data_IF_262197435204
#
_entry.id   IF_262197435204
#
_cell.length_a   1.000
_cell.length_b   1.000
_cell.length_c   1.000
_cell.angle_alpha   90.00
_cell.angle_beta   90.00
_cell.angle_gamma   90.00
#
_symmetry.space_group_name_H-M   'P 1'
#
loop_
_entity.id
_entity.type
_entity.pdbx_description
1 polymer ?
#
# COMPACT_ATOMS: atom_id res chain seq x y z
N UNK A 1 14.97 7.60 -7.66
CA UNK A 1 13.70 7.25 -7.88
C UNK A 1 12.56 7.52 -8.54
N UNK A 2 12.33 6.44 -9.63
CA UNK A 2 11.15 7.35 -10.90
C UNK A 2 10.26 5.87 -11.54
N UNK A 3 10.28 4.73 -11.22
CA UNK A 3 9.52 3.83 -12.08
C UNK A 3 9.15 2.72 -11.06
N UNK A 4 10.36 1.96 -10.56
CA UNK A 4 10.08 0.90 -9.76
C UNK A 4 9.24 1.07 -8.69
N UNK A 5 9.13 2.48 -7.49
CA UNK A 5 8.74 2.36 -6.56
C UNK A 5 7.35 2.56 -6.88
N UNK A 6 6.67 3.49 -7.92
CA UNK A 6 5.07 3.86 -8.30
C UNK A 6 4.80 2.61 -8.57
N UNK A 7 5.70 1.52 -9.20
CA UNK A 7 5.09 0.34 -10.16
C UNK A 7 4.86 -0.53 -9.08
N UNK A 8 5.71 -0.73 -7.46
CA UNK A 8 5.95 -1.98 -7.59
C UNK A 8 4.05 -1.74 -5.97
N UNK A 9 3.88 -0.16 -5.70
CA UNK A 9 2.92 0.02 -4.91
C UNK A 9 2.05 -0.44 -5.68
N UNK A 10 1.74 -0.41 -6.99
CA UNK A 10 0.22 -0.55 -8.15
C UNK A 10 0.06 -1.75 -8.34
N UNK A 11 1.62 -2.35 -8.20
CA UNK A 11 1.32 -3.61 -8.57
C UNK A 11 0.92 -5.16 -7.13
N UNK A 12 1.48 -3.99 -5.60
CA UNK A 12 0.86 -4.63 -4.33
C UNK A 12 -0.52 -4.22 -4.03
N UNK A 13 -1.36 -3.27 -4.86
CA UNK A 13 -2.78 -2.54 -5.07
C UNK A 13 -3.48 -3.87 -5.45
N UNK A 14 -3.13 -4.09 -7.11
CA UNK A 14 -3.75 -4.83 -8.00
C UNK A 14 -3.43 -6.10 -7.50
N UNK A 15 -2.62 -6.47 -7.22
CA UNK A 15 -2.26 -8.15 -6.42
C UNK A 15 -3.18 -8.22 -5.08
N UNK A 16 -3.62 -6.95 -4.30
CA UNK A 16 -4.65 -7.10 -3.29
C UNK A 16 -5.73 -7.70 -3.68
N UNK A 17 -6.14 -6.47 -4.86
CA UNK A 17 -7.73 -6.80 -5.09
C UNK A 17 -7.91 -8.01 -6.25
N UNK A 18 -6.81 -8.76 -6.21
CA UNK A 18 -6.65 -9.72 -7.01
C UNK A 18 -7.06 -10.84 -5.95
N UNK A 19 -5.99 -10.90 -4.90
CA UNK A 19 -6.65 -11.94 -4.02
C UNK A 19 -7.85 -11.41 -3.59
N UNK A 20 -8.34 -10.48 -3.18
CA UNK A 20 -9.78 -10.35 -2.64
C UNK A 20 -10.72 -10.73 -3.53
N UNK A 21 -10.71 -10.58 -4.85
CA UNK A 21 -12.05 -11.45 -5.97
C UNK A 21 -11.69 -12.66 -6.19
N UNK A 22 -10.49 -13.15 -6.04
CA UNK A 22 -10.00 -15.00 -6.14
C UNK A 22 -10.66 -15.07 -4.96
N UNK A 23 -10.14 -15.01 -3.57
CA UNK A 23 -11.27 -15.44 -2.31
C UNK A 23 -12.71 -15.13 -2.53
N UNK A 24 -13.40 -14.03 -3.54
CA UNK A 24 -14.61 -14.23 -3.06
C UNK A 24 -15.37 -14.74 -3.87
N UNK A 25 -14.85 -15.39 -4.97
CA UNK A 25 -15.05 -15.86 -6.32
C UNK A 25 -15.06 -17.66 -6.10
N UNK A 26 -13.77 -18.13 -5.12
CA UNK A 26 -13.69 -19.37 -4.51
C UNK A 26 -14.80 -19.83 -3.31
N UNK A 27 -14.83 -18.61 -2.14
CA UNK A 27 -15.60 -18.62 -1.25
C UNK A 27 -14.14 -18.45 -0.46
N UNK A 28 -13.02 -18.25 -0.36
CA UNK A 28 -11.94 -18.76 0.71
C UNK A 28 -12.04 -16.83 1.21
N UNK A 29 -12.37 -17.23 2.60
CA UNK A 29 -11.72 -15.81 3.58
C UNK A 29 -10.72 -15.53 3.81
N UNK A 30 -9.76 -16.63 3.46
CA UNK A 30 -8.00 -16.21 3.70
C UNK A 30 -7.67 -15.37 2.72
N UNK A 31 -7.77 -15.80 1.37
CA UNK A 31 -7.87 -14.89 0.33
C UNK A 31 -7.82 -13.66 0.37
N UNK A 32 -9.31 -13.67 1.07
CA UNK A 32 -9.81 -12.29 1.09
C UNK A 32 -9.50 -11.34 2.02
N UNK A 33 -9.34 -11.81 2.99
CA UNK A 33 -8.78 -11.33 4.41
C UNK A 33 -7.27 -11.11 3.80
N UNK A 34 -6.07 -11.60 2.92
CA UNK A 34 -5.07 -11.10 2.81
C UNK A 34 -4.99 -10.36 2.02
N UNK A 35 -6.14 -9.80 0.60
CA UNK A 35 -6.06 -9.00 -0.16
C UNK A 35 -6.25 -7.48 0.51
N UNK A 36 -7.47 -7.73 1.43
CA UNK A 36 -7.52 -6.42 2.28
C UNK A 36 -6.46 -6.49 3.10
N UNK A 37 -5.43 -7.15 3.97
CA UNK A 37 -4.61 -6.66 4.32
C UNK A 37 -3.41 -6.11 4.01
N UNK A 38 -2.74 -6.61 2.55
CA UNK A 38 -2.04 -6.12 1.72
C UNK A 38 -2.63 -4.59 1.37
N UNK A 39 -4.11 -4.20 0.76
CA UNK A 39 -4.05 -2.93 0.50
C UNK A 39 -3.65 -1.99 1.62
N UNK A 40 -4.12 -2.65 2.94
CA UNK A 40 -4.15 -1.61 3.92
C UNK A 40 -2.84 -1.31 4.73
N UNK A 41 -1.88 -2.28 4.56
CA UNK A 41 -0.25 -2.04 4.41
C UNK A 41 0.04 -0.80 3.94
N UNK A 42 -0.27 -0.94 2.54
CA UNK A 42 0.16 -0.24 1.46
C UNK A 42 -0.42 1.22 1.60
N UNK A 43 -1.37 1.46 1.77
CA UNK A 43 -2.13 2.57 2.26
C UNK A 43 -1.35 3.09 3.93
N UNK A 44 -1.22 2.89 4.49
CA UNK A 44 -0.57 2.76 5.89
C UNK A 44 0.64 3.39 5.52
N UNK A 45 1.32 2.22 4.85
CA UNK A 45 3.09 2.97 4.01
C UNK A 45 3.01 3.83 3.81
N UNK A 46 2.52 3.94 2.48
CA UNK A 46 1.93 5.62 2.10
C UNK A 46 1.58 6.47 3.01
N UNK A 47 0.66 6.55 3.61
CA UNK A 47 0.23 8.21 4.48
C UNK A 47 1.58 8.21 5.45
N UNK A 48 2.46 7.12 5.90
CA UNK A 48 3.73 7.14 6.78
C UNK A 48 4.70 7.78 6.60
N UNK A 49 4.83 7.39 5.17
CA UNK A 49 5.96 8.19 4.56
C UNK A 49 5.64 9.78 4.01
N UNK A 50 4.18 9.82 3.43
CA UNK A 50 3.95 11.22 3.03
C UNK A 50 4.12 12.22 4.52
N UNK A 51 3.71 11.29 5.53
CA UNK A 51 4.06 12.61 6.98
C UNK A 51 4.84 12.35 7.65
N UNK A 52 5.74 11.46 7.32
CA UNK A 52 7.51 11.52 7.22
C UNK A 52 7.89 12.52 6.85
N UNK A 53 7.81 12.56 5.43
CA UNK A 53 7.97 13.68 4.52
C UNK A 53 7.81 14.90 4.69
N UNK A 54 6.75 15.23 4.82
CA UNK A 54 5.88 16.34 5.32
C UNK A 54 6.63 17.32 7.01
N UNK A 55 6.85 15.94 8.36
CA UNK A 55 7.73 16.37 9.54
C UNK A 55 9.06 16.75 8.88
N UNK A 56 9.95 15.74 7.88
CA UNK A 56 11.17 16.07 7.76
C UNK A 56 11.32 16.74 7.18
N UNK A 57 10.69 17.75 6.13
CA UNK A 57 10.99 18.73 5.29
C UNK A 57 10.50 20.20 5.92
N UNK A 58 9.93 20.09 7.13
CA UNK A 58 9.77 21.20 8.40
C UNK A 58 10.73 21.40 9.44
N UNK A 59 11.30 20.22 9.59
CA UNK A 59 12.80 20.65 10.26
C UNK A 59 13.61 20.87 9.12
N UNK A 60 14.00 20.49 8.70
CA UNK A 60 15.15 20.72 7.45
C UNK A 60 14.50 22.58 7.20
N UNK A 61 13.69 23.20 7.00
CA UNK A 61 12.87 24.38 6.76
C UNK A 61 13.36 25.37 7.73
N UNK A 62 13.44 24.84 9.30
CA UNK A 62 13.82 25.83 10.03
C UNK A 62 15.02 25.59 10.67
N UNK A 63 16.18 25.04 10.64
CA UNK A 63 17.02 24.96 11.53
C UNK A 63 18.73 25.49 9.59
#
# INVERSE_FOLDING_TARGET
MGADDKFENKTQDLAGRGKEAAGAAMGDDDLKAEGKADQGKAKAKDKLEHAKDKVAGKIDDVL
#
